data_IF_813183466694
#
_entry.id   IF_813183466694
#
_cell.length_a   1.000
_cell.length_b   1.000
_cell.length_c   1.000
_cell.angle_alpha   90.00
_cell.angle_beta   90.00
_cell.angle_gamma   90.00
#
_symmetry.space_group_name_H-M   'P 1'
#
loop_
_entity.id
_entity.type
_entity.pdbx_description
1 polymer ?
#
# COMPACT_ATOMS: atom_id res chain seq x y z
N UNK A 1 -0.33 18.03 33.06
CA UNK A 1 -1.56 16.95 32.51
C UNK A 1 -1.52 16.83 32.02
N UNK A 2 -1.08 17.10 32.77
CA UNK A 2 -0.93 16.59 31.82
C UNK A 2 -1.48 16.18 31.90
N UNK A 3 -1.00 16.06 31.85
CA UNK A 3 -1.58 15.72 31.63
C UNK A 3 -1.77 15.15 31.31
N UNK A 4 -1.57 15.24 31.48
CA UNK A 4 -1.43 14.69 31.73
C UNK A 4 -2.08 14.18 31.06
N UNK A 5 -1.43 14.55 31.42
CA UNK A 5 -1.98 13.85 30.93
C UNK A 5 -1.70 13.65 30.27
N UNK A 6 -0.90 14.01 31.14
CA UNK A 6 -1.00 14.24 30.71
C UNK A 6 -1.15 13.80 30.48
N UNK A 7 -0.21 13.56 29.99
CA UNK A 7 -0.43 12.99 29.86
C UNK A 7 -0.42 12.53 29.65
N UNK A 8 0.72 12.78 29.49
CA UNK A 8 0.85 12.56 28.98
C UNK A 8 0.90 12.30 28.45
N UNK A 9 1.55 13.09 28.97
CA UNK A 9 1.13 13.49 28.39
C UNK A 9 1.83 13.01 27.84
N UNK A 10 3.18 13.10 28.26
CA UNK A 10 3.11 12.33 27.83
C UNK A 10 3.25 12.22 27.30
N UNK A 11 4.09 12.91 27.65
CA UNK A 11 4.18 12.75 27.13
C UNK A 11 4.08 12.46 26.62
N UNK A 12 5.16 12.43 26.99
CA UNK A 12 4.39 11.83 26.93
C UNK A 12 4.54 12.11 26.28
N UNK A 13 5.31 12.59 26.57
CA UNK A 13 4.85 12.14 25.89
C UNK A 13 4.81 12.14 26.03
N UNK A 14 5.55 12.09 25.77
CA UNK A 14 5.22 11.64 25.56
C UNK A 14 5.08 11.03 25.28
N UNK A 15 5.69 12.49 24.82
CA UNK A 15 5.26 11.61 23.82
C UNK A 15 4.93 11.93 23.52
N UNK A 16 4.91 12.34 23.73
CA UNK A 16 4.52 12.85 22.81
C UNK A 16 4.67 12.03 21.90
N UNK A 17 4.90 12.02 21.86
CA UNK A 17 4.84 11.84 21.40
C UNK A 17 4.83 11.15 20.72
N UNK A 18 5.30 11.66 19.85
CA UNK A 18 5.89 10.83 19.05
C UNK A 18 4.73 10.10 18.43
N UNK A 19 3.66 9.87 18.87
CA UNK A 19 2.42 9.87 18.33
C UNK A 19 2.27 10.15 16.94
N UNK A 20 1.79 11.91 16.91
CA UNK A 20 1.65 12.53 15.78
C UNK A 20 2.48 12.19 15.14
N UNK A 21 3.49 11.56 14.78
CA UNK A 21 3.80 11.66 13.44
C UNK A 21 3.93 10.30 12.76
N UNK A 22 3.21 9.93 13.38
CA UNK A 22 3.16 7.72 12.96
C UNK A 22 1.99 8.12 11.95
N UNK A 23 2.77 7.77 10.98
CA UNK A 23 1.58 7.51 9.39
C UNK A 23 1.09 6.34 9.60
N UNK A 24 -0.36 6.41 9.36
CA UNK A 24 -0.96 4.82 9.90
C UNK A 24 -0.90 4.47 7.97
N UNK A 25 -0.69 3.20 7.93
CA UNK A 25 -1.31 2.56 6.60
C UNK A 25 -2.57 2.60 6.57
N UNK A 26 -3.03 2.99 4.83
CA UNK A 26 -4.47 2.88 4.64
C UNK A 26 -4.18 2.13 3.75
N UNK A 27 -5.31 1.12 3.62
CA UNK A 27 -5.59 0.37 2.66
C UNK A 27 -5.59 0.68 1.08
N UNK A 28 -5.25 -0.18 0.05
CA UNK A 28 -4.85 0.68 -1.18
C UNK A 28 -6.40 1.21 -1.56
N UNK A 29 -7.87 0.03 -1.35
CA UNK A 29 -8.95 -0.04 -1.99
C UNK A 29 -9.76 1.43 -0.79
N UNK A 30 -9.26 1.99 0.28
CA UNK A 30 -9.94 3.00 0.63
C UNK A 30 -8.80 4.64 0.76
N UNK A 31 -8.19 4.46 0.05
CA UNK A 31 -7.27 5.56 -0.26
C UNK A 31 -8.33 6.87 -1.08
N UNK A 32 -7.91 7.53 -0.72
CA UNK A 32 -9.19 8.47 -1.68
C UNK A 32 -8.57 8.23 -3.48
N UNK A 33 -7.23 8.93 -3.78
CA UNK A 33 -6.63 8.65 -4.82
C UNK A 33 -6.93 7.30 -5.81
N UNK A 34 -7.76 6.19 -4.97
CA UNK A 34 -7.63 5.42 -5.94
C UNK A 34 -9.23 5.15 -5.92
N UNK A 35 -10.06 5.80 -5.51
CA UNK A 35 -11.98 5.69 -5.71
C UNK A 35 -12.26 5.87 -7.00
N UNK A 36 -11.61 6.31 -7.97
CA UNK A 36 -12.51 6.17 -9.31
C UNK A 36 -11.03 5.92 -10.39
N UNK A 37 -11.12 5.94 -11.51
CA UNK A 37 -10.11 6.17 -12.74
C UNK A 37 -9.91 4.93 -13.27
N UNK A 38 -8.61 4.49 -13.88
CA UNK A 38 -8.34 3.20 -14.49
C UNK A 38 -7.63 2.41 -13.13
N UNK A 39 -7.13 3.19 -12.13
CA UNK A 39 -6.45 2.03 -11.22
C UNK A 39 -7.72 1.87 -10.33
N UNK A 40 -8.56 2.13 -10.14
CA UNK A 40 -9.83 1.43 -9.31
C UNK A 40 -10.16 0.57 -10.12
N UNK A 41 -10.29 0.78 -11.66
CA UNK A 41 -10.73 -0.56 -12.78
C UNK A 41 -10.19 -1.66 -12.58
N UNK A 42 -8.74 -1.59 -12.28
CA UNK A 42 -7.46 -2.19 -12.58
C UNK A 42 -7.60 -3.05 -11.02
N UNK A 43 -7.89 -2.71 -10.08
CA UNK A 43 -8.21 -3.11 -8.85
C UNK A 43 -9.26 -3.91 -8.44
N UNK A 44 -10.57 -3.46 -9.14
CA UNK A 44 -11.31 -4.68 -8.90
C UNK A 44 -11.31 -5.85 -10.07
N UNK A 45 -10.62 -5.59 -11.08
CA UNK A 45 -9.99 -6.72 -12.02
C UNK A 45 -9.08 -7.55 -11.22
N UNK A 46 -8.01 -7.23 -10.43
CA UNK A 46 -7.13 -7.82 -10.00
C UNK A 46 -8.07 -8.89 -8.82
N UNK A 47 -8.72 -7.98 -7.89
CA UNK A 47 -10.30 -8.36 -7.31
C UNK A 47 -10.53 -9.96 -7.72
N UNK A 48 -10.58 -9.81 -8.81
CA UNK A 48 -11.47 -11.03 -9.58
C UNK A 48 -10.96 -12.04 -9.61
N UNK A 49 -9.41 -11.89 -10.07
CA UNK A 49 -7.99 -12.59 -10.58
C UNK A 49 -7.79 -13.19 -9.71
N UNK A 50 -7.54 -12.66 -8.48
CA UNK A 50 -6.72 -13.15 -6.89
C UNK A 50 -7.80 -13.34 -6.19
N UNK A 51 -7.24 -14.78 -5.15
CA UNK A 51 -7.92 -15.02 -4.25
C UNK A 51 -8.27 -13.71 -3.30
N UNK A 52 -9.22 -13.52 -2.11
CA UNK A 52 -9.70 -12.80 -1.61
C UNK A 52 -8.54 -12.32 -0.57
N UNK A 53 -7.93 -13.90 0.25
CA UNK A 53 -7.19 -13.55 0.73
C UNK A 53 -5.73 -13.17 0.01
N UNK A 54 -5.33 -13.31 -1.06
CA UNK A 54 -3.86 -13.01 -1.62
C UNK A 54 -4.51 -11.40 -2.05
N UNK A 55 -5.23 -11.04 -2.11
CA UNK A 55 -5.49 -9.89 -2.59
C UNK A 55 -5.13 -9.01 -1.25
N UNK A 56 -6.33 -9.06 -0.37
CA UNK A 56 -6.17 -8.45 1.38
C UNK A 56 -4.60 -8.29 1.68
N UNK A 57 -4.00 -9.46 1.82
CA UNK A 57 -2.43 -9.48 2.05
C UNK A 57 -1.21 -8.69 1.32
N UNK A 58 -1.08 -9.10 -0.03
CA UNK A 58 -0.14 -8.67 -1.03
C UNK A 58 -0.80 -7.56 -2.12
N UNK A 59 -1.89 -6.96 -1.98
CA UNK A 59 -2.27 -6.09 -2.72
C UNK A 59 -2.43 -4.67 -1.75
N UNK A 60 -3.90 -5.02 -0.99
CA UNK A 60 -4.71 -4.21 -0.04
C UNK A 60 -3.95 -3.91 0.88
N UNK A 61 -2.88 -4.49 1.59
CA UNK A 61 -2.48 -4.14 2.72
C UNK A 61 -0.86 -3.94 2.36
N UNK A 62 -0.60 -4.19 1.12
CA UNK A 62 1.30 -4.00 1.29
C UNK A 62 2.15 -2.74 0.05
N UNK A 63 0.49 -2.25 -0.41
CA UNK A 63 0.92 -1.31 -1.65
C UNK A 63 1.31 0.00 -1.12
N UNK A 64 2.05 0.90 -0.95
CA UNK A 64 2.40 2.22 -0.45
C UNK A 64 1.81 3.09 -1.30
N UNK A 65 1.94 2.83 -2.65
CA UNK A 65 1.29 3.78 -3.95
C UNK A 65 1.17 2.63 -4.77
N UNK A 66 0.61 3.63 -5.99
CA UNK A 66 0.67 2.50 -7.44
C UNK A 66 0.39 4.35 -8.08
N UNK A 67 1.29 3.77 -9.24
CA UNK A 67 1.65 4.68 -10.03
C UNK A 67 1.05 4.07 -11.42
N UNK A 68 -0.06 4.63 -11.93
CA UNK A 68 -0.11 4.29 -13.52
C UNK A 68 -0.76 5.46 -14.68
N UNK A 69 -0.81 5.40 -15.85
CA UNK A 69 -0.96 6.06 -16.99
C UNK A 69 -1.52 5.59 -17.92
N UNK A 70 -2.11 4.36 -17.72
CA UNK A 70 -2.89 3.66 -18.86
C UNK A 70 -1.70 2.90 -19.91
N UNK A 71 -0.34 3.00 -19.21
CA UNK A 71 0.59 2.23 -20.25
C UNK A 71 2.21 1.76 -19.65
N UNK A 72 2.17 2.65 -18.38
CA UNK A 72 3.07 1.78 -17.21
C UNK A 72 2.42 2.36 -16.03
N UNK A 73 3.25 1.12 -15.39
CA UNK A 73 2.49 0.63 -14.37
C UNK A 73 4.29 0.76 -13.06
N UNK A 74 3.67 1.40 -11.93
CA UNK A 74 5.09 1.10 -11.22
C UNK A 74 4.34 0.85 -9.20
N UNK A 75 4.69 0.18 -8.97
CA UNK A 75 4.20 0.11 -7.61
C UNK A 75 5.20 0.03 -6.21
N UNK A 76 4.96 0.27 -5.46
CA UNK A 76 5.56 0.53 -4.30
C UNK A 76 5.08 -0.24 -3.27
N UNK A 77 5.69 -1.35 -2.81
CA UNK A 77 5.58 -1.79 -1.35
C UNK A 77 6.34 -1.59 -0.35
N UNK A 78 5.60 -1.67 0.95
CA UNK A 78 6.40 -1.54 2.13
C UNK A 78 6.90 -2.27 2.87
N UNK A 79 7.52 -3.33 2.19
CA UNK A 79 8.78 -4.23 1.90
C UNK A 79 9.25 -5.34 1.20
N UNK A 80 10.46 -5.31 1.15
CA UNK A 80 11.09 -6.35 0.29
C UNK A 80 10.50 -7.48 0.22
N UNK A 81 9.59 -8.31 1.15
CA UNK A 81 9.10 -9.38 0.59
C UNK A 81 7.77 -9.09 0.35
N UNK A 82 6.93 -8.06 0.14
CA UNK A 82 5.89 -7.79 -0.85
C UNK A 82 6.26 -7.87 -2.00
N UNK A 83 7.57 -7.19 -2.63
CA UNK A 83 7.89 -6.92 -3.41
C UNK A 83 8.28 -8.28 -4.30
N UNK A 84 8.96 -9.17 -3.87
CA UNK A 84 9.44 -10.27 -4.21
C UNK A 84 8.28 -10.89 -4.44
N UNK A 85 7.00 -11.07 -3.72
CA UNK A 85 5.93 -11.97 -4.00
C UNK A 85 5.04 -11.24 -5.06
N UNK A 86 5.51 -10.23 -5.20
CA UNK A 86 4.14 -9.52 -6.47
C UNK A 86 5.21 -10.17 -7.86
N UNK A 87 6.31 -9.92 -7.34
CA UNK A 87 7.01 -9.94 -8.86
C UNK A 87 7.05 -11.62 -9.56
N UNK A 88 7.32 -12.65 -8.26
CA UNK A 88 7.18 -13.62 -8.38
C UNK A 88 6.04 -14.58 -8.75
N UNK A 89 4.60 -14.11 -7.90
CA UNK A 89 3.81 -15.35 -7.71
C UNK A 89 2.71 -14.33 -8.60
N UNK A 90 2.91 -13.14 -8.77
CA UNK A 90 1.09 -12.31 -9.19
C UNK A 90 1.90 -11.46 -10.15
N UNK A 91 3.00 -11.92 -10.50
CA UNK A 91 3.24 -11.36 -11.70
C UNK A 91 2.25 -11.48 -13.18
N UNK A 92 1.76 -11.78 -13.53
CA UNK A 92 0.67 -12.14 -14.76
C UNK A 92 -0.49 -11.68 -14.26
N UNK A 93 -0.88 -11.85 -13.09
CA UNK A 93 -2.01 -11.51 -12.47
C UNK A 93 -2.12 -9.62 -12.55
N UNK A 94 -1.24 -9.22 -12.14
CA UNK A 94 -1.26 -7.99 -12.06
C UNK A 94 -0.99 -7.38 -13.52
N UNK A 95 0.12 -7.91 -14.73
CA UNK A 95 -0.15 -7.43 -16.00
C UNK A 95 -1.82 -7.67 -16.71
N UNK A 96 -2.65 -8.24 -16.11
CA UNK A 96 -3.71 -8.76 -16.92
C UNK A 96 -4.42 -7.56 -16.41
N UNK A 97 -4.80 -7.36 -15.03
CA UNK A 97 -5.79 -6.77 -14.64
C UNK A 97 -5.54 -4.83 -14.97
N UNK A 98 -4.11 -4.50 -14.96
CA UNK A 98 -3.77 -3.45 -15.47
C UNK A 98 -3.26 -2.69 -17.04
N UNK A 99 -3.36 -4.05 -17.75
CA UNK A 99 -3.31 -4.25 -18.94
C UNK A 99 -1.66 -4.21 -19.95
N UNK A 100 -0.65 -4.30 -19.17
CA UNK A 100 0.51 -4.01 -19.41
C UNK A 100 0.59 -5.19 -19.54
N UNK A 101 2.00 -5.11 -20.02
CA UNK A 101 3.30 -6.31 -20.45
C UNK A 101 4.03 -6.48 -19.25
N UNK A 102 4.51 -5.39 -18.49
CA UNK A 102 5.23 -5.56 -17.36
C UNK A 102 5.13 -4.38 -16.66
N UNK A 103 5.90 -4.41 -15.52
CA UNK A 103 5.50 -3.52 -14.57
C UNK A 103 6.87 -3.15 -13.79
N UNK A 104 6.82 -2.63 -12.91
CA UNK A 104 8.16 -2.05 -11.55
C UNK A 104 7.20 -2.04 -10.11
N UNK A 105 8.40 -2.81 -9.74
CA UNK A 105 8.00 -2.68 -8.51
C UNK A 105 9.12 -2.43 -7.82
N UNK A 106 9.01 -1.82 -6.61
CA UNK A 106 10.31 -1.69 -5.40
C UNK A 106 9.70 -1.16 -4.18
N UNK A 107 10.59 -1.85 -3.14
CA UNK A 107 9.91 -1.14 -1.92
C UNK A 107 10.32 -0.16 -1.05
N UNK A 108 9.65 0.39 -0.40
CA UNK A 108 10.05 1.14 0.55
C UNK A 108 10.54 1.42 1.29
N UNK A 109 12.07 2.09 1.15
CA UNK A 109 13.42 2.07 1.86
C UNK A 109 12.71 2.74 3.25
N UNK A 110 13.12 2.58 4.31
CA UNK A 110 12.76 3.08 5.57
C UNK A 110 13.68 2.75 6.13
N UNK A 111 14.16 3.29 6.77
CA UNK A 111 14.92 3.15 7.21
C UNK A 111 15.67 3.13 7.73
N UNK A 112 15.68 3.19 6.89
CA UNK A 112 15.76 3.34 6.63
C UNK A 112 16.18 3.87 6.96
#
# INVERSE_FOLDING_TARGET
MAMEEGKKYSAESKGYNDKIYEIRFIPVMERPEYQEGPVRDALFALKEIMSEKDFEKYINSSLVRITYDGSRLMLITKSEMYRTMLTNLFFEAICQAFHVGNFRVVSEVNGY
#
